data_IF_090122816022
#
_entry.id   IF_090122816022
#
_cell.length_a   1.000
_cell.length_b   1.000
_cell.length_c   1.000
_cell.angle_alpha   90.00
_cell.angle_beta   90.00
_cell.angle_gamma   90.00
#
_symmetry.space_group_name_H-M   'P 1'
#
loop_
_entity.id
_entity.type
_entity.pdbx_description
1 polymer ?
#
# COMPACT_ATOMS: atom_id res chain seq x y z
N UNK A 1 44.00 20.06 7.08
CA UNK A 1 43.02 18.93 7.58
C UNK A 1 41.63 19.72 7.07
N UNK A 2 41.40 19.04 5.80
CA UNK A 2 40.22 19.16 4.84
C UNK A 2 38.91 18.25 5.47
N UNK A 3 37.99 19.28 5.79
CA UNK A 3 36.89 18.70 6.22
C UNK A 3 36.03 17.92 5.36
N UNK A 4 35.59 16.68 4.58
CA UNK A 4 35.36 16.41 3.85
C UNK A 4 33.51 16.44 4.16
N UNK A 5 32.84 17.45 3.80
CA UNK A 5 31.42 17.80 3.69
C UNK A 5 31.07 16.21 3.23
N UNK A 6 30.20 15.63 4.21
CA UNK A 6 28.92 14.64 3.35
C UNK A 6 28.15 14.93 2.67
N UNK A 7 28.26 15.73 1.27
CA UNK A 7 27.08 15.59 0.72
C UNK A 7 25.88 14.70 0.64
N UNK A 8 24.80 15.33 1.60
CA UNK A 8 23.59 14.27 1.51
C UNK A 8 22.97 13.81 -0.17
N UNK A 9 23.43 12.85 -0.02
CA UNK A 9 22.82 12.29 -1.75
C UNK A 9 21.08 12.83 -1.91
N UNK A 10 20.56 13.98 -2.22
CA UNK A 10 19.66 14.19 -2.34
C UNK A 10 18.66 12.84 -2.68
N UNK A 11 18.04 12.27 -2.61
CA UNK A 11 17.48 10.73 -2.62
C UNK A 11 16.62 11.05 -3.85
N UNK A 12 16.76 10.48 -4.75
CA UNK A 12 15.67 11.18 -6.11
C UNK A 12 14.72 9.78 -6.42
N UNK A 13 13.25 9.97 -7.10
CA UNK A 13 12.91 8.72 -7.72
C UNK A 13 13.99 7.94 -8.44
N UNK A 14 14.75 8.62 -9.18
CA UNK A 14 15.33 7.65 -10.13
C UNK A 14 15.87 6.06 -9.89
N UNK A 15 15.79 5.28 -10.53
CA UNK A 15 16.02 4.00 -9.78
C UNK A 15 14.79 3.34 -8.71
N UNK A 16 13.63 3.72 -8.17
CA UNK A 16 12.81 3.74 -7.07
C UNK A 16 11.59 3.57 -7.78
N UNK A 17 11.32 4.16 -9.02
CA UNK A 17 10.18 3.83 -9.85
C UNK A 17 10.26 4.11 -11.34
N UNK A 18 9.03 3.33 -12.39
CA UNK A 18 9.32 2.88 -13.35
C UNK A 18 8.78 4.77 -14.39
N UNK A 19 9.06 4.36 -15.65
CA UNK A 19 9.12 5.68 -16.33
C UNK A 19 7.32 6.19 -16.26
N UNK A 20 6.42 5.22 -16.40
CA UNK A 20 5.25 5.94 -16.06
C UNK A 20 4.55 6.53 -14.78
N UNK A 21 5.14 6.20 -13.37
CA UNK A 21 5.02 7.06 -12.52
C UNK A 21 6.33 7.85 -12.41
N UNK A 22 7.38 7.71 -12.89
CA UNK A 22 8.18 9.09 -13.04
C UNK A 22 7.73 10.06 -13.39
N UNK A 23 6.92 10.00 -14.68
CA UNK A 23 6.50 10.83 -15.55
C UNK A 23 4.80 11.63 -14.37
N UNK A 24 4.18 10.65 -13.84
CA UNK A 24 3.10 11.28 -13.35
C UNK A 24 3.86 11.95 -11.82
N UNK A 25 4.97 11.92 -11.25
CA UNK A 25 5.46 12.22 -10.11
C UNK A 25 6.18 13.90 -11.07
N UNK A 26 6.39 13.95 -12.05
CA UNK A 26 6.94 15.33 -12.45
C UNK A 26 5.93 16.38 -12.80
N UNK A 27 4.60 15.52 -13.66
CA UNK A 27 3.19 16.30 -13.45
C UNK A 27 2.61 16.95 -12.28
N UNK A 28 2.89 16.05 -11.12
CA UNK A 28 2.60 16.51 -9.37
C UNK A 28 3.95 17.61 -9.30
N UNK A 29 4.74 17.64 -9.68
CA UNK A 29 5.64 18.71 -9.12
C UNK A 29 6.67 17.86 -8.16
N UNK A 30 6.61 16.49 -8.11
CA UNK A 30 7.56 15.66 -6.97
C UNK A 30 8.95 15.22 -7.53
N UNK A 31 9.97 16.35 -7.21
CA UNK A 31 11.36 15.99 -7.21
C UNK A 31 12.10 14.79 -6.71
N UNK A 32 11.53 14.64 -5.30
CA UNK A 32 12.19 13.46 -4.81
C UNK A 32 12.02 13.35 -3.48
N UNK A 33 11.49 11.71 -3.34
CA UNK A 33 10.56 10.80 -1.85
C UNK A 33 11.42 11.44 -0.90
N UNK A 34 10.22 11.74 0.01
CA UNK A 34 9.71 11.71 1.76
C UNK A 34 10.93 10.39 2.05
N UNK A 35 11.12 10.45 3.48
CA UNK A 35 11.86 9.71 3.97
C UNK A 35 11.06 8.58 4.65
N UNK A 36 10.07 8.34 4.65
CA UNK A 36 8.77 7.41 4.55
C UNK A 36 8.77 6.87 2.81
N UNK A 37 8.51 7.10 1.96
CA UNK A 37 8.81 6.87 0.45
C UNK A 37 10.13 6.14 0.14
N UNK A 38 10.84 6.33 0.30
CA UNK A 38 12.69 6.12 0.53
C UNK A 38 13.02 4.76 0.88
N UNK A 39 11.86 4.44 2.10
CA UNK A 39 12.19 3.44 2.58
C UNK A 39 11.06 2.13 2.26
N UNK A 40 9.44 2.83 2.40
CA UNK A 40 8.48 2.12 2.00
C UNK A 40 8.51 1.59 0.23
N UNK A 41 8.88 2.29 -0.59
CA UNK A 41 9.19 2.27 -1.95
C UNK A 41 9.37 0.68 -2.47
N UNK A 42 10.83 0.78 -1.79
CA UNK A 42 12.09 -0.46 -2.41
C UNK A 42 11.27 -2.08 -1.68
N UNK A 43 10.93 -1.63 0.06
CA UNK A 43 10.64 -2.84 0.31
C UNK A 43 9.09 -3.42 -0.04
N UNK A 44 8.23 -2.50 -0.81
CA UNK A 44 7.12 -3.08 -1.16
C UNK A 44 7.24 -3.82 -2.46
N UNK A 45 7.96 -3.13 -3.54
CA UNK A 45 8.57 -3.20 -4.79
C UNK A 45 9.16 -4.39 -4.93
N UNK A 46 9.92 -5.00 -3.88
CA UNK A 46 10.34 -6.31 -4.07
C UNK A 46 9.66 -7.61 -3.04
N UNK A 47 8.22 -7.33 -2.78
CA UNK A 47 6.89 -7.94 -2.24
C UNK A 47 7.42 -8.56 -1.06
N UNK A 48 8.11 -7.63 -0.09
CA UNK A 48 8.24 -7.99 1.48
C UNK A 48 6.60 -7.19 2.16
N UNK A 49 6.35 -7.92 3.01
CA UNK A 49 5.60 -7.44 3.65
C UNK A 49 5.99 -6.18 4.64
N UNK A 50 5.34 -5.22 4.98
CA UNK A 50 5.61 -3.88 5.66
C UNK A 50 4.75 -3.76 7.05
N UNK A 51 5.03 -2.66 8.07
CA UNK A 51 4.47 -2.12 9.28
C UNK A 51 5.27 -0.60 8.87
N UNK A 52 4.90 0.18 8.47
CA UNK A 52 4.81 1.77 8.68
C UNK A 52 4.59 2.49 9.85
N UNK A 53 4.91 2.74 10.25
CA UNK A 53 4.31 3.76 11.55
C UNK A 53 4.59 5.03 11.15
N UNK A 54 3.52 5.64 10.53
CA UNK A 54 3.47 7.13 9.84
C UNK A 54 2.06 7.86 10.21
N UNK A 55 1.63 8.57 10.19
CA UNK A 55 0.31 9.33 10.09
C UNK A 55 -0.14 9.15 8.58
N UNK A 56 -1.30 9.52 8.53
CA UNK A 56 -1.93 9.10 7.18
C UNK A 56 -2.09 10.51 6.48
N UNK A 57 -1.46 10.27 5.16
CA UNK A 57 -1.58 11.45 4.00
C UNK A 57 -0.88 11.14 2.56
N UNK A 58 -1.09 11.87 1.96
CA UNK A 58 -0.96 11.99 0.46
C UNK A 58 0.55 11.02 0.26
N UNK A 59 1.53 11.64 1.03
CA UNK A 59 2.94 10.99 1.04
C UNK A 59 2.58 9.62 1.50
N UNK A 60 1.89 8.94 2.70
CA UNK A 60 2.24 8.16 2.60
C UNK A 60 1.26 6.73 1.84
N UNK A 61 0.13 7.33 0.82
CA UNK A 61 -0.83 7.28 0.16
C UNK A 61 0.61 6.91 -1.17
N UNK A 62 1.54 7.82 -1.59
CA UNK A 62 2.45 7.23 -2.75
C UNK A 62 3.50 5.94 -2.11
N UNK A 63 3.78 6.34 -0.61
CA UNK A 63 4.80 4.75 -0.54
C UNK A 63 4.10 3.70 -0.70
N UNK A 64 2.88 3.37 -0.36
CA UNK A 64 2.38 2.22 -0.97
C UNK A 64 2.03 1.75 -2.12
N UNK A 65 1.77 3.32 -2.87
CA UNK A 65 0.30 3.18 -3.84
C UNK A 65 1.38 2.90 -5.45
N UNK A 66 2.68 3.58 -5.30
CA UNK A 66 3.69 3.67 -6.32
C UNK A 66 3.89 2.08 -6.66
N UNK A 67 4.17 1.32 -5.28
CA UNK A 67 4.62 -0.01 -5.78
C UNK A 67 3.52 -0.83 -6.11
N UNK A 68 2.32 -0.64 -5.63
CA UNK A 68 1.35 -1.22 -5.74
C UNK A 68 0.69 -0.33 -7.69
N UNK A 69 1.09 0.32 -8.43
CA UNK A 69 0.72 0.82 -9.58
C UNK A 69 1.45 -0.08 -10.17
N UNK A 70 3.03 -0.11 -10.21
CA UNK A 70 3.61 -0.90 -10.68
C UNK A 70 3.55 -2.29 -10.98
N UNK A 71 3.32 -2.64 -9.85
CA UNK A 71 3.74 -3.97 -10.00
C UNK A 71 2.16 -5.05 -10.52
N UNK A 72 1.24 -3.96 -10.15
CA UNK A 72 -0.12 -4.69 -11.01
C UNK A 72 -0.12 -4.82 -12.36
N UNK A 73 -1.00 -5.55 -13.23
CA UNK A 73 -0.72 -6.17 -14.40
C UNK A 73 -2.64 -5.36 -14.92
N UNK A 74 -2.40 -4.34 -15.84
CA UNK A 74 -3.48 -3.48 -16.37
C UNK A 74 -4.20 -4.50 -17.65
N UNK A 75 -3.67 -5.36 -18.26
CA UNK A 75 -4.67 -6.96 -18.72
C UNK A 75 -5.46 -7.17 -17.85
N UNK A 76 -5.38 -7.44 -16.82
CA UNK A 76 -6.20 -7.93 -15.90
C UNK A 76 -7.26 -7.98 -15.63
N UNK A 77 -8.47 -8.41 -15.38
CA UNK A 77 -9.70 -8.19 -15.78
C UNK A 77 -10.37 -8.66 -14.14
N UNK A 78 -9.04 -8.40 -13.01
CA UNK A 78 -9.96 -9.12 -11.46
C UNK A 78 -8.97 -7.64 -10.46
N UNK A 79 -9.49 -7.90 -9.48
CA UNK A 79 -9.12 -7.04 -8.78
C UNK A 79 -7.67 -7.45 -8.00
N UNK A 80 -6.70 -6.90 -7.95
CA UNK A 80 -5.31 -7.53 -7.44
C UNK A 80 -4.94 -6.57 -6.52
N UNK A 81 -5.14 -5.51 -6.04
CA UNK A 81 -5.11 -4.69 -5.40
C UNK A 81 -6.24 -4.15 -4.22
N UNK A 82 -6.00 -4.34 -2.79
CA UNK A 82 -6.80 -4.01 -2.31
C UNK A 82 -6.21 -2.77 -1.22
N UNK A 83 -7.01 -1.59 -0.55
CA UNK A 83 -6.71 -0.72 0.30
C UNK A 83 -7.93 -0.65 1.13
N UNK A 84 -7.50 -0.85 2.54
CA UNK A 84 -8.67 -0.33 3.49
C UNK A 84 -8.39 0.50 4.38
N UNK A 85 -9.29 1.45 4.54
CA UNK A 85 -9.37 3.03 5.36
C UNK A 85 -10.56 2.85 6.12
N UNK A 86 -10.53 3.93 7.29
CA UNK A 86 -11.54 3.87 7.86
C UNK A 86 -12.56 4.54 7.76
N UNK A 87 -12.62 5.65 6.88
CA UNK A 87 -13.35 6.70 6.55
C UNK A 87 -13.57 6.44 5.25
N UNK A 88 -14.95 6.97 4.80
CA UNK A 88 -15.04 7.16 3.12
C UNK A 88 -14.63 8.09 2.58
N UNK A 89 -14.18 9.74 3.53
CA UNK A 89 -13.46 10.60 3.03
C UNK A 89 -11.77 10.31 2.83
N UNK A 90 -11.39 9.21 3.40
CA UNK A 90 -10.24 8.78 3.45
C UNK A 90 -10.12 7.91 2.06
N UNK A 91 -10.78 7.09 1.78
CA UNK A 91 -11.04 6.14 0.70
C UNK A 91 -10.99 7.21 -0.58
N UNK A 92 -11.75 7.95 -0.77
CA UNK A 92 -11.95 8.73 -1.37
C UNK A 92 -10.61 10.19 -1.87
N UNK A 93 -10.31 10.40 -1.16
CA UNK A 93 -8.49 10.88 -1.10
C UNK A 93 -7.34 9.79 -1.47
N UNK A 94 -7.78 8.80 -1.15
CA UNK A 94 -6.66 7.20 -1.10
C UNK A 94 -6.91 7.03 -2.88
N UNK A 95 -8.05 7.06 -3.55
CA UNK A 95 -8.77 7.04 -4.91
C UNK A 95 -8.05 8.01 -5.84
N UNK A 96 -7.72 9.58 -5.46
CA UNK A 96 -7.56 10.41 -6.13
C UNK A 96 -6.20 10.58 -6.07
N UNK A 97 -5.26 10.61 -5.07
CA UNK A 97 -4.01 10.34 -5.38
C UNK A 97 -3.36 8.96 -5.91
N UNK A 98 -4.24 7.52 -5.74
CA UNK A 98 -3.67 6.71 -6.71
C UNK A 98 -3.90 6.70 -8.21
N UNK A 99 -5.27 7.45 -8.30
CA UNK A 99 -5.53 7.85 -9.97
C UNK A 99 -4.76 8.57 -10.30
N UNK A 100 -4.18 10.00 -9.58
CA UNK A 100 -2.80 11.32 -10.05
C UNK A 100 -1.91 10.43 -10.23
N UNK A 101 -0.92 9.38 -9.49
CA UNK A 101 -0.01 8.87 -9.52
C UNK A 101 -0.21 7.60 -10.49
N UNK A 102 -1.03 7.04 -10.70
CA UNK A 102 -1.61 6.09 -11.95
C UNK A 102 -1.74 6.64 -13.28
N UNK A 103 -1.77 7.21 -13.75
CA UNK A 103 -2.55 8.51 -14.65
C UNK A 103 -2.01 7.42 -16.15
N UNK A 104 -0.96 7.29 -16.15
CA UNK A 104 -0.02 6.61 -16.96
C UNK A 104 0.12 4.85 -16.93
N UNK A 105 -0.57 4.46 -16.26
CA UNK A 105 -0.73 2.84 -16.05
C UNK A 105 -1.86 2.10 -16.55
N UNK A 106 -2.77 2.77 -16.60
CA UNK A 106 -3.78 2.34 -17.50
C UNK A 106 -4.63 1.43 -16.39
N UNK A 107 -4.50 1.46 -15.26
CA UNK A 107 -5.03 0.51 -13.88
C UNK A 107 -6.71 1.50 -13.54
N UNK A 108 -7.72 0.53 -13.28
CA UNK A 108 -8.73 1.00 -12.83
C UNK A 108 -8.88 1.44 -11.29
N UNK A 109 -9.05 2.39 -10.53
CA UNK A 109 -9.36 2.20 -8.83
C UNK A 109 -9.96 2.68 -8.96
N UNK A 110 -11.41 1.95 -7.97
CA UNK A 110 -12.57 2.59 -7.63
C UNK A 110 -12.56 2.20 -5.73
N UNK A 111 -13.56 3.44 -5.34
CA UNK A 111 -14.07 3.27 -4.48
C UNK A 111 -15.19 2.45 -3.98
N UNK A 112 -15.26 1.82 -2.78
CA UNK A 112 -16.59 1.05 -2.08
C UNK A 112 -16.78 1.57 -0.43
N UNK A 113 -17.50 2.18 -0.26
CA UNK A 113 -18.02 2.87 1.19
C UNK A 113 -19.06 2.90 1.23
N UNK A 114 -19.64 3.20 2.84
CA UNK A 114 -20.70 3.15 3.49
C UNK A 114 -21.69 4.67 3.30
N UNK A 115 -22.44 5.05 2.86
CA UNK A 115 -22.91 6.19 2.64
C UNK A 115 -23.18 6.81 1.39
N UNK A 116 -23.20 5.84 0.10
CA UNK A 116 -23.30 5.66 -1.32
C UNK A 116 -24.57 4.72 -1.38
N UNK A 117 -25.32 4.72 -2.35
CA UNK A 117 -25.90 3.80 -2.98
C UNK A 117 -25.13 2.48 -3.54
N UNK A 118 -25.69 1.29 -3.09
CA UNK A 118 -24.56 -0.03 -3.65
C UNK A 118 -24.99 -0.06 -4.63
N UNK A 119 -25.99 0.20 -5.36
CA UNK A 119 -26.22 0.14 -6.56
C UNK A 119 -24.67 0.52 -7.87
N UNK A 120 -24.79 1.96 -7.71
CA UNK A 120 -23.91 2.93 -8.19
C UNK A 120 -22.31 2.03 -7.90
N UNK A 121 -21.84 1.67 -7.07
CA UNK A 121 -20.69 1.12 -6.57
C UNK A 121 -20.73 -0.44 -7.38
N UNK A 122 -21.83 -1.04 -7.53
CA UNK A 122 -21.63 -2.46 -8.23
C UNK A 122 -21.72 -2.60 -10.00
N UNK A 123 -22.04 -1.02 -10.33
CA UNK A 123 -21.64 -0.46 -11.73
C UNK A 123 -20.31 -0.85 -11.69
N UNK A 124 -19.86 0.55 -10.82
CA UNK A 124 -18.29 0.31 -11.45
C UNK A 124 -17.25 -0.57 -11.04
N UNK A 125 -17.95 -1.54 -10.20
CA UNK A 125 -17.21 -3.22 -9.97
C UNK A 125 -17.63 -3.92 -10.61
N UNK A 126 -18.42 -3.72 -12.16
CA UNK A 126 -18.75 -4.59 -13.41
C UNK A 126 -17.59 -3.75 -14.09
N UNK A 127 -16.89 -3.01 -14.05
CA UNK A 127 -15.95 -2.12 -14.66
C UNK A 127 -14.63 -3.27 -14.85
N UNK A 128 -14.84 -3.95 -13.91
CA UNK A 128 -13.30 -4.80 -13.77
C UNK A 128 -12.73 -4.18 -13.28
N UNK A 129 -12.23 -3.50 -12.20
CA UNK A 129 -11.21 -2.58 -11.09
C UNK A 129 -10.04 -3.58 -11.16
N UNK A 130 -8.61 -2.90 -10.72
CA UNK A 130 -7.32 -3.42 -10.90
C UNK A 130 -7.47 -3.38 -9.16
N UNK A 131 -7.64 -2.66 -8.85
CA UNK A 131 -7.59 -1.60 -7.41
C UNK A 131 -8.99 -1.26 -6.98
N UNK A 132 -9.41 -1.67 -5.67
CA UNK A 132 -10.21 -1.40 -4.91
C UNK A 132 -9.68 -0.70 -3.57
N UNK A 133 -10.45 0.33 -3.23
CA UNK A 133 -10.38 0.98 -1.93
C UNK A 133 -11.32 1.67 -1.06
N UNK A 134 -11.59 1.08 -0.17
CA UNK A 134 -12.51 0.64 0.95
C UNK A 134 -12.90 0.84 1.99
N UNK A 135 -14.00 1.21 2.77
CA UNK A 135 -14.32 1.23 4.23
C UNK A 135 -14.32 -0.63 4.81
N UNK A 136 -14.07 -1.20 5.70
CA UNK A 136 -14.46 -2.64 6.11
C UNK A 136 -15.67 -2.80 5.74
N UNK A 137 -15.90 -2.47 6.21
CA UNK A 137 -18.12 -2.72 6.54
C UNK A 137 -18.70 -2.83 5.12
N UNK A 138 -18.36 -2.18 4.40
CA UNK A 138 -19.01 -1.89 2.31
C UNK A 138 -18.36 -2.62 2.06
N UNK A 139 -16.98 -2.94 2.31
CA UNK A 139 -15.90 -3.82 1.46
C UNK A 139 -16.48 -5.22 1.63
N UNK A 140 -17.03 -5.76 2.88
CA UNK A 140 -17.48 -7.08 3.38
C UNK A 140 -19.26 -7.25 2.08
N UNK A 141 -19.60 -6.25 2.45
CA UNK A 141 -20.89 -6.35 1.76
C UNK A 141 -20.75 -6.34 0.30
N UNK A 142 -19.99 -5.68 0.09
CA UNK A 142 -20.07 -6.51 -2.02
C UNK A 142 -19.36 -7.56 -1.57
N UNK A 143 -18.59 -8.64 -0.72
CA UNK A 143 -17.78 -9.64 -0.66
C UNK A 143 -19.33 -10.43 -0.70
N UNK A 144 -20.42 -10.34 0.60
CA UNK A 144 -21.56 -11.18 0.94
C UNK A 144 -22.19 -10.99 -0.52
N UNK A 145 -22.58 -10.09 -1.12
CA UNK A 145 -23.62 -10.26 -2.84
C UNK A 145 -22.81 -10.64 -3.83
N UNK A 146 -21.78 -11.25 -3.34
CA UNK A 146 -21.00 -11.80 -4.70
C UNK A 146 -20.30 -10.53 -5.88
N UNK A 147 -20.09 -9.17 -5.45
CA UNK A 147 -20.71 -8.30 -6.45
C UNK A 147 -18.81 -7.77 -6.42
N UNK A 148 -18.07 -8.18 -5.60
CA UNK A 148 -16.57 -8.01 -5.63
C UNK A 148 -15.90 -9.70 -4.79
N UNK A 149 -14.90 -9.82 -5.56
CA UNK A 149 -14.36 -10.82 -5.20
C UNK A 149 -12.82 -10.51 -4.93
N UNK A 150 -12.08 -11.09 -3.89
CA UNK A 150 -10.57 -10.80 -3.46
C UNK A 150 -9.71 -11.81 -3.58
N UNK A 151 -9.90 -13.07 -4.96
CA UNK A 151 -9.06 -14.55 -4.68
C UNK A 151 -8.13 -14.37 -5.95
N UNK A 152 -8.17 -13.01 -6.43
CA UNK A 152 -6.56 -12.24 -7.12
C UNK A 152 -5.77 -11.89 -6.51
N UNK A 153 -6.24 -11.16 -5.26
CA UNK A 153 -5.26 -9.94 -4.49
C UNK A 153 -3.97 -10.38 -3.99
N UNK A 154 -3.21 -9.62 -4.94
CA UNK A 154 -1.97 -9.81 -4.54
C UNK A 154 -1.21 -8.74 -3.50
N UNK A 155 -1.90 -7.78 -3.62
CA UNK A 155 -1.22 -6.73 -2.51
C UNK A 155 -2.50 -6.36 -1.90
N UNK A 156 -2.33 -6.27 -0.32
CA UNK A 156 -3.57 -5.74 0.75
C UNK A 156 -2.92 -4.20 1.35
N UNK A 157 -3.39 -3.40 1.45
CA UNK A 157 -2.86 -2.14 2.47
C UNK A 157 -3.74 -1.98 3.47
N UNK A 158 -3.36 -2.24 5.11
CA UNK A 158 -4.61 -1.35 6.19
C UNK A 158 -3.89 0.18 5.71
N UNK A 159 -4.48 0.86 5.98
CA UNK A 159 -4.11 2.32 6.00
C UNK A 159 -4.91 3.00 7.31
N UNK A 160 -4.39 3.79 8.14
CA UNK A 160 -4.48 4.33 9.48
C UNK A 160 -5.33 3.28 10.27
N UNK A 161 -4.69 1.90 10.45
CA UNK A 161 -5.29 0.86 11.10
C UNK A 161 -5.15 1.35 12.36
N UNK A 162 -4.75 1.32 13.42
CA UNK A 162 -5.32 2.45 14.60
C UNK A 162 -6.69 3.10 14.86
N UNK A 163 -6.77 3.61 13.83
CA UNK A 163 -7.97 4.70 13.87
C UNK A 163 -8.98 3.55 12.89
N UNK A 164 -9.17 2.57 12.36
CA UNK A 164 -10.52 1.39 11.90
C UNK A 164 -10.09 0.76 13.68
N UNK A 165 -9.11 0.34 14.39
CA UNK A 165 -9.44 -0.27 15.63
C UNK A 165 -10.35 0.40 16.70
N UNK A 166 -9.72 1.79 16.87
CA UNK A 166 -10.63 2.90 17.65
C UNK A 166 -11.71 3.09 16.77
N UNK A 167 -12.46 2.60 15.77
CA UNK A 167 -13.79 2.28 15.31
C UNK A 167 -14.56 1.10 16.00
N UNK A 168 -14.10 0.08 15.99
CA UNK A 168 -14.03 -1.07 16.13
C UNK A 168 -14.31 -1.75 15.28
N UNK A 169 -13.85 -1.54 14.22
CA UNK A 169 -13.88 -2.05 12.83
C UNK A 169 -12.92 -3.59 12.69
N UNK A 170 -12.18 -3.85 13.63
CA UNK A 170 -11.07 -4.58 13.61
C UNK A 170 -11.86 -6.18 13.27
N UNK A 171 -13.12 -6.69 13.91
CA UNK A 171 -13.81 -8.06 12.82
C UNK A 171 -14.09 -8.05 11.74
N UNK A 172 -13.61 -6.79 11.27
CA UNK A 172 -14.51 -6.51 9.53
C UNK A 172 -12.84 -6.75 8.69
N UNK A 173 -12.47 -6.19 9.09
CA UNK A 173 -10.42 -6.52 8.41
C UNK A 173 -10.30 -7.34 8.85
N UNK A 174 -10.16 -8.29 9.89
CA UNK A 174 -10.16 -9.72 10.50
C UNK A 174 -10.98 -10.55 9.03
N UNK A 175 -12.62 -10.38 8.92
CA UNK A 175 -12.77 -11.10 8.36
C UNK A 175 -12.57 -11.07 6.25
N UNK A 176 -12.29 -9.62 6.37
CA UNK A 176 -11.32 -9.94 4.93
C UNK A 176 -9.97 -10.58 4.68
N UNK A 177 -9.18 -10.05 5.64
CA UNK A 177 -7.77 -10.46 5.70
C UNK A 177 -8.14 -12.10 4.92
N UNK A 178 -8.69 -12.86 6.02
CA UNK A 178 -9.01 -14.53 5.90
C UNK A 178 -9.46 -14.43 4.35
N UNK A 179 -10.24 -13.73 3.67
CA UNK A 179 -10.76 -13.75 2.79
C UNK A 179 -9.84 -13.25 1.64
N UNK A 180 -8.84 -12.77 1.69
CA UNK A 180 -7.77 -12.76 0.46
C UNK A 180 -6.35 -13.97 0.76
N UNK A 181 -6.00 -13.83 -0.74
CA UNK A 181 -4.78 -15.08 -0.57
C UNK A 181 -3.96 -15.04 0.61
N UNK A 182 -3.55 -16.56 1.03
CA UNK A 182 -2.62 -16.36 1.91
C UNK A 182 -1.11 -15.85 1.65
N UNK A 183 -0.39 -15.96 0.00
CA UNK A 183 0.43 -15.80 -0.55
C UNK A 183 -0.12 -14.07 -1.10
N UNK A 184 -0.70 -13.44 -0.68
CA UNK A 184 -0.70 -12.43 -0.70
C UNK A 184 0.25 -11.42 0.13
N UNK A 185 0.98 -10.05 -0.39
CA UNK A 185 1.90 -9.56 0.51
C UNK A 185 0.73 -8.14 1.06
N UNK A 186 0.82 -8.01 2.51
CA UNK A 186 0.58 -7.00 3.16
C UNK A 186 1.06 -5.82 3.79
N UNK A 187 0.46 -4.63 3.81
CA UNK A 187 1.42 -3.73 4.64
C UNK A 187 0.25 -3.17 5.17
N UNK A 188 0.96 -2.55 6.56
CA UNK A 188 0.13 -2.37 7.46
C UNK A 188 0.36 -0.69 7.69
N UNK A 189 -0.09 0.42 7.96
CA UNK A 189 0.15 1.55 8.24
C UNK A 189 -0.41 2.21 9.54
N UNK A 190 0.05 2.59 10.17
CA UNK A 190 -0.33 3.08 12.02
C UNK A 190 -0.22 4.19 12.21
N UNK A 191 -0.23 5.44 13.11
CA UNK A 191 0.43 6.07 13.99
C UNK A 191 0.67 5.33 15.10
N UNK A 192 0.19 4.60 15.40
CA UNK A 192 0.43 4.00 16.66
C UNK A 192 0.66 2.14 16.90
N UNK A 193 1.36 1.51 17.42
CA UNK A 193 1.42 0.10 17.40
C UNK A 193 0.81 -0.51 19.00
N UNK A 194 -0.53 -0.21 19.13
CA UNK A 194 -0.82 -1.06 20.59
C UNK A 194 -1.21 -2.75 20.44
N UNK A 195 -0.84 -3.42 21.64
CA UNK A 195 -1.19 -4.52 21.20
C UNK A 195 -1.88 -5.46 20.39
N UNK A 196 -3.24 -4.89 19.98
CA UNK A 196 -4.16 -5.64 19.23
C UNK A 196 -3.40 -5.14 17.97
N UNK A 197 -2.93 -4.28 17.88
CA UNK A 197 -2.62 -4.23 15.96
C UNK A 197 -1.27 -5.10 16.01
N UNK A 198 0.05 -5.25 17.19
CA UNK A 198 0.81 -5.76 17.62
C UNK A 198 0.69 -7.69 17.03
N UNK A 199 -0.75 -8.08 18.03
CA UNK A 199 -1.47 -9.03 17.21
C UNK A 199 -1.41 -9.72 16.05
N UNK A 200 -2.10 -8.41 15.33
CA UNK A 200 -2.56 -8.44 14.02
C UNK A 200 -1.57 -9.29 13.16
N UNK A 201 -0.21 -7.93 13.39
CA UNK A 201 0.75 -8.20 12.38
C UNK A 201 1.39 -9.55 12.57
N UNK A 202 1.42 -9.77 13.64
CA UNK A 202 1.91 -11.05 14.37
C UNK A 202 1.16 -12.62 13.47
N UNK A 203 -0.26 -12.27 13.05
CA UNK A 203 -0.94 -13.41 12.21
C UNK A 203 -1.10 -13.55 11.37
N UNK A 204 -1.19 -12.20 10.79
CA UNK A 204 -1.88 -11.55 9.22
C UNK A 204 -0.41 -11.22 8.04
N UNK A 205 0.63 -10.90 9.20
CA UNK A 205 2.06 -10.54 8.18
C UNK A 205 3.47 -11.30 7.90
N UNK A 206 3.89 -11.88 7.13
CA UNK A 206 5.59 -12.14 7.12
C UNK A 206 6.25 -11.65 7.07
N UNK A 207 7.13 -12.18 8.44
CA UNK A 207 8.48 -10.98 8.41
C UNK A 207 8.46 -9.88 7.57
N UNK A 208 7.16 -8.91 8.52
CA UNK A 208 7.41 -7.59 7.86
C UNK A 208 8.89 -6.91 7.98
N UNK A 209 9.09 -6.41 7.09
CA UNK A 209 10.06 -4.83 7.47
C UNK A 209 8.66 -3.72 7.82
N UNK A 210 10.00 -3.49 9.06
CA UNK A 210 9.44 -1.86 9.73
C UNK A 210 10.04 -0.98 9.43
N UNK A 211 9.11 0.27 9.30
CA UNK A 211 9.86 1.52 9.21
C UNK A 211 9.12 2.41 9.87
N UNK A 212 9.77 3.12 11.06
CA UNK A 212 9.85 4.09 11.87
C UNK A 212 10.17 5.24 11.73
N UNK A 213 9.46 6.75 12.06
CA UNK A 213 9.77 8.08 11.53
C UNK A 213 10.94 8.46 12.41
N UNK A 214 11.80 7.52 13.41
CA UNK A 214 12.72 7.77 14.32
C UNK A 214 13.94 7.36 13.75
N UNK A 215 14.14 6.22 13.09
CA UNK A 215 14.99 6.00 12.04
C UNK A 215 15.66 7.08 11.31
N UNK A 216 16.66 7.76 11.75
CA UNK A 216 18.08 8.37 10.85
C UNK A 216 18.37 7.18 9.93
N UNK A 217 18.32 7.70 9.09
CA UNK A 217 18.66 6.86 7.54
C UNK A 217 20.29 6.31 8.05
N UNK A 218 20.68 5.12 8.87
CA UNK A 218 21.52 4.01 8.78
C UNK A 218 21.23 3.97 7.59
N UNK A 219 22.32 4.35 6.41
CA UNK A 219 22.12 3.92 4.86
C UNK A 219 21.75 1.93 5.11
N UNK A 220 21.16 1.99 4.14
CA UNK A 220 19.79 0.74 3.61
C UNK A 220 21.29 0.15 3.18
N UNK A 221 21.76 -0.92 4.03
CA UNK A 221 22.78 -1.87 3.15
C UNK A 221 21.74 -3.05 2.71
N UNK A 222 22.13 -2.65 1.43
CA UNK A 222 20.99 -4.11 0.50
C UNK A 222 21.63 -5.35 0.91
N UNK A 223 20.70 -6.25 2.04
CA UNK A 223 21.17 -7.80 2.17
C UNK A 223 22.40 -7.99 0.98
N UNK A 224 23.19 -8.88 1.32
CA UNK A 224 24.66 -9.22 0.84
C UNK A 224 23.60 -10.39 0.12
N UNK A 225 23.96 -10.57 -1.04
CA UNK A 225 23.81 -11.86 -1.49
C UNK A 225 24.50 -13.00 -1.17
N UNK A 226 23.77 -13.97 -0.27
CA UNK A 226 24.48 -15.11 0.14
C UNK A 226 25.37 -15.55 -0.90
N UNK A 227 26.38 -15.87 -1.05
CA UNK A 227 27.30 -16.19 -1.83
C UNK A 227 27.28 -17.85 -1.82
N UNK A 228 25.95 -18.76 -2.54
CA UNK A 228 26.74 -20.28 -2.82
C UNK A 228 28.21 -20.93 -2.37
N UNK A 229 28.52 -20.90 -1.38
CA UNK A 229 29.72 -21.96 -1.70
C UNK A 229 29.40 -22.86 -2.18
N UNK A 230 30.15 -22.97 -4.03
CA UNK A 230 30.26 -24.34 -4.34
C UNK A 230 31.33 -24.93 -3.78
N UNK A 231 31.10 -26.07 -2.45
CA UNK A 231 32.21 -27.15 -2.32
C UNK A 231 31.72 -28.17 -3.12
N UNK A 232 32.61 -28.77 -3.31
CA UNK A 232 33.46 -30.06 -4.25
C UNK A 232 32.71 -31.33 -3.57
#
# INVERSE_FOLDING_TARGET
MTAMALETRTASFSGLVDARIQRALQELGWSAPTQIEAQVIPSLTMGRDLVGQTDPGPRTTAAFGIPMLQRLDPRSKAVQGLVLTPTRDQARRVVADLTKLGAHTRLRIVAVYSGEPIARQMSRLREKPHIVVGTPARVLEHLGKGTLTLRSVHMLVLDDTDRMLKMGLRPEVEQILVRTPSTRQTALFSAGLPDPIRAMIGRYLRNPIWVTPSQTPELYQAPRRAQRTAAS
#
